data_IF_582349182542
#
_entry.id   IF_582349182542
#
_cell.length_a   1.000
_cell.length_b   1.000
_cell.length_c   1.000
_cell.angle_alpha   90.00
_cell.angle_beta   90.00
_cell.angle_gamma   90.00
#
_symmetry.space_group_name_H-M   'P 1'
#
loop_
_entity.id
_entity.type
_entity.pdbx_description
1 polymer ?
#
# COMPACT_ATOMS: atom_id res chain seq x y z
N UNK A 1 19.22 -13.57 -21.36
CA UNK A 1 17.91 -12.74 -20.48
C UNK A 1 16.97 -13.72 -20.18
N UNK A 2 16.67 -13.34 -19.32
CA UNK A 2 15.31 -14.25 -18.80
C UNK A 2 14.23 -14.02 -19.76
N UNK A 3 13.24 -14.60 -19.80
CA UNK A 3 12.54 -14.95 -21.12
C UNK A 3 11.15 -13.93 -20.26
N UNK A 4 10.21 -12.98 -21.03
CA UNK A 4 9.46 -12.55 -20.74
C UNK A 4 7.93 -13.54 -20.58
N UNK A 5 8.11 -14.41 -19.66
CA UNK A 5 7.14 -15.41 -20.32
C UNK A 5 6.05 -15.30 -18.57
N UNK A 6 5.93 -14.27 -18.14
CA UNK A 6 5.17 -13.91 -16.59
C UNK A 6 3.62 -13.27 -17.18
N UNK A 7 2.75 -14.13 -16.92
CA UNK A 7 1.08 -13.36 -17.06
C UNK A 7 0.57 -13.06 -15.88
N UNK A 8 -0.02 -12.22 -15.75
CA UNK A 8 -0.56 -11.94 -14.32
C UNK A 8 -1.88 -12.65 -14.41
N UNK A 9 -2.17 -13.78 -12.74
CA UNK A 9 -3.71 -14.31 -12.95
C UNK A 9 -4.71 -13.06 -12.48
N UNK A 10 -5.89 -13.98 -13.45
CA UNK A 10 -7.25 -13.72 -12.15
C UNK A 10 -7.06 -13.66 -11.05
N UNK A 11 -7.54 -12.27 -10.49
CA UNK A 11 -7.62 -12.34 -8.98
C UNK A 11 -8.68 -12.56 -8.46
N UNK A 12 -9.32 -13.16 -7.30
CA UNK A 12 -10.14 -13.89 -6.53
C UNK A 12 -10.88 -13.04 -5.66
N UNK A 13 -11.99 -12.43 -6.32
CA UNK A 13 -12.69 -11.07 -5.37
C UNK A 13 -13.38 -12.06 -4.26
N UNK A 14 -13.67 -11.58 -2.79
CA UNK A 14 -14.27 -11.64 -1.97
C UNK A 14 -14.89 -10.20 -1.06
N UNK A 15 -16.07 -10.78 -0.88
CA UNK A 15 -16.86 -9.80 -0.30
C UNK A 15 -16.85 -9.90 1.23
N UNK A 16 -16.17 -8.72 1.82
CA UNK A 16 -15.95 -8.88 3.51
C UNK A 16 -16.99 -7.81 4.22
N UNK A 17 -17.48 -7.91 5.26
CA UNK A 17 -18.25 -7.11 6.31
C UNK A 17 -16.83 -5.59 6.18
N UNK A 18 -16.82 -4.53 6.51
CA UNK A 18 -16.82 -3.51 7.13
C UNK A 18 -16.60 -3.85 9.17
N UNK A 19 -15.45 -3.26 9.70
CA UNK A 19 -15.97 -3.62 11.66
C UNK A 19 -16.69 -2.20 11.58
N UNK A 20 -16.86 -0.58 11.01
CA UNK A 20 -17.95 0.16 11.23
C UNK A 20 -18.84 0.16 9.85
N UNK A 21 -20.15 -0.19 9.78
CA UNK A 21 -21.53 -0.14 9.97
C UNK A 21 -21.74 -1.49 8.97
N UNK A 22 -23.32 -1.13 7.80
CA UNK A 22 -23.60 -2.13 7.25
C UNK A 22 -23.22 -2.66 5.51
N UNK A 23 -21.94 -1.91 5.89
CA UNK A 23 -21.02 -1.79 4.08
C UNK A 23 -20.48 -2.93 3.93
N UNK A 24 -20.62 -3.52 3.02
CA UNK A 24 -19.39 -4.83 2.44
C UNK A 24 -18.49 -3.94 1.62
N UNK A 25 -17.54 -4.85 1.70
CA UNK A 25 -16.35 -4.63 0.69
C UNK A 25 -15.55 -5.52 -0.02
N UNK A 26 -15.77 -5.26 -1.56
CA UNK A 26 -14.83 -5.94 -2.11
C UNK A 26 -12.87 -6.27 -1.89
N UNK A 27 -12.93 -7.02 -2.18
CA UNK A 27 -11.33 -7.64 -1.16
C UNK A 27 -10.66 -8.14 -2.55
N UNK A 28 -9.72 -7.75 -3.14
CA UNK A 28 -9.46 -8.54 -4.60
C UNK A 28 -7.49 -9.34 -3.53
N UNK A 29 -8.19 -10.49 -4.48
CA UNK A 29 -6.99 -11.29 -3.91
C UNK A 29 -6.20 -11.83 -4.64
N UNK A 30 -4.51 -11.21 -5.39
CA UNK A 30 -3.95 -11.91 -6.20
C UNK A 30 -3.27 -13.49 -5.11
N UNK A 31 -2.63 -14.16 -6.81
CA UNK A 31 -2.47 -15.36 -6.01
C UNK A 31 -1.00 -15.14 -5.34
N UNK A 32 -0.47 -16.20 -5.17
CA UNK A 32 0.73 -16.62 -4.31
C UNK A 32 1.88 -16.23 -5.17
N UNK A 33 1.59 -16.64 -7.23
CA UNK A 33 3.01 -16.14 -7.30
C UNK A 33 2.79 -14.38 -7.74
N UNK A 34 1.50 -13.81 -7.95
CA UNK A 34 1.61 -12.33 -8.50
C UNK A 34 2.14 -11.55 -7.08
N UNK A 35 1.72 -11.87 -5.70
CA UNK A 35 2.14 -11.23 -4.29
C UNK A 35 3.84 -11.30 -4.61
N UNK A 36 4.11 -12.68 -5.06
CA UNK A 36 5.91 -12.59 -5.15
C UNK A 36 6.39 -11.42 -6.13
N UNK A 37 6.04 -11.17 -6.96
CA UNK A 37 6.17 -10.44 -8.09
C UNK A 37 6.15 -8.91 -7.59
N UNK A 38 4.53 -8.53 -6.75
CA UNK A 38 4.21 -7.46 -6.47
C UNK A 38 5.30 -6.77 -5.08
N UNK A 39 5.21 -7.55 -4.16
CA UNK A 39 6.48 -7.60 -2.91
C UNK A 39 7.93 -7.71 -4.07
N UNK A 40 8.63 -8.00 -4.89
CA UNK A 40 9.55 -7.66 -5.43
C UNK A 40 9.62 -6.28 -5.91
N UNK A 41 8.87 -5.91 -6.57
CA UNK A 41 8.81 -4.49 -7.29
C UNK A 41 8.22 -3.41 -6.28
N UNK A 42 7.28 -3.53 -4.98
CA UNK A 42 7.54 -2.53 -3.91
C UNK A 42 9.24 -2.63 -3.36
N UNK A 43 9.63 -3.50 -3.43
CA UNK A 43 11.19 -3.17 -2.43
C UNK A 43 11.82 -2.51 -3.40
N UNK A 44 11.97 -2.11 -4.93
CA UNK A 44 12.30 -1.91 -5.97
C UNK A 44 12.17 -0.49 -5.52
N UNK A 45 10.69 0.32 -5.90
CA UNK A 45 10.28 0.95 -6.15
C UNK A 45 9.71 2.05 -5.34
N UNK A 46 9.85 1.81 -3.75
CA UNK A 46 9.71 2.15 -2.83
C UNK A 46 10.46 3.11 -2.71
N UNK A 47 12.00 2.75 -2.46
CA UNK A 47 12.97 3.54 -2.09
C UNK A 47 13.07 4.64 -3.13
N UNK A 48 13.01 4.25 -4.38
CA UNK A 48 12.74 5.64 -6.07
C UNK A 48 11.60 5.90 -5.78
N UNK A 49 10.18 6.14 -5.27
CA UNK A 49 9.88 6.88 -5.04
C UNK A 49 9.81 8.00 -3.79
N UNK A 50 10.15 7.41 -2.66
CA UNK A 50 10.76 7.60 -1.17
C UNK A 50 11.15 9.04 -1.27
N UNK A 51 12.17 9.03 -2.17
CA UNK A 51 13.39 9.77 -2.89
C UNK A 51 12.49 11.62 -2.73
N UNK A 52 11.48 11.14 -3.32
CA UNK A 52 10.70 12.32 -4.17
C UNK A 52 9.33 12.52 -3.27
N UNK A 53 9.09 11.84 -2.10
CA UNK A 53 8.06 11.79 -1.32
C UNK A 53 7.49 13.18 -0.30
N UNK A 54 6.91 14.40 -0.38
CA UNK A 54 6.43 15.43 0.43
C UNK A 54 6.91 14.48 1.91
N UNK A 55 7.59 15.48 2.70
CA UNK A 55 7.74 15.64 3.86
C UNK A 55 6.45 14.78 5.12
N UNK A 56 5.03 15.15 4.63
CA UNK A 56 4.09 14.90 5.18
C UNK A 56 3.49 13.88 4.67
N UNK A 57 4.13 12.96 4.05
CA UNK A 57 3.44 11.98 3.82
C UNK A 57 3.75 10.89 4.63
N UNK A 58 2.77 10.34 5.43
CA UNK A 58 2.52 9.25 6.25
C UNK A 58 2.13 8.09 5.72
N UNK A 59 1.06 8.09 4.43
CA UNK A 59 0.25 6.40 4.55
C UNK A 59 1.37 5.79 3.58
N UNK A 60 1.01 4.60 3.48
CA UNK A 60 1.67 3.05 3.19
C UNK A 60 3.27 3.40 3.30
N UNK A 61 3.84 4.30 4.40
CA UNK A 61 5.43 4.46 3.73
C UNK A 61 5.99 3.35 5.60
N UNK A 62 6.73 3.09 4.62
CA UNK A 62 7.82 1.98 5.74
C UNK A 62 7.98 3.06 6.95
N UNK A 63 8.06 2.66 8.43
CA UNK A 63 8.61 3.25 9.57
C UNK A 63 7.21 4.81 9.68
N UNK A 64 6.20 4.71 9.17
CA UNK A 64 6.31 6.13 9.94
C UNK A 64 4.30 5.87 9.69
N UNK A 65 3.58 6.28 10.82
CA UNK A 65 2.58 6.00 11.13
C UNK A 65 1.42 6.33 11.58
N UNK A 66 0.21 6.48 11.73
CA UNK A 66 -1.26 7.23 11.39
C UNK A 66 -1.08 8.45 12.25
N UNK A 67 -0.65 8.02 13.73
CA UNK A 67 -0.13 8.73 14.91
C UNK A 67 0.88 9.94 14.77
N UNK A 68 1.83 10.22 13.78
CA UNK A 68 2.69 10.79 13.97
C UNK A 68 2.05 12.02 12.65
N UNK A 69 1.42 11.57 12.02
CA UNK A 69 0.45 12.79 11.17
C UNK A 69 -0.30 13.59 11.80
N UNK A 70 -1.17 12.75 12.62
CA UNK A 70 -1.97 13.61 13.37
C UNK A 70 -1.41 14.56 14.20
N UNK A 71 0.07 14.09 15.11
CA UNK A 71 0.89 15.05 15.66
C UNK A 71 1.58 16.32 14.95
N UNK A 72 1.68 15.78 13.71
CA UNK A 72 2.45 16.98 12.91
C UNK A 72 1.70 17.80 12.56
N UNK A 73 0.63 17.92 12.16
CA UNK A 73 -0.96 18.53 11.90
C UNK A 73 -0.38 19.73 13.17
N UNK A 74 -1.13 18.72 14.69
CA UNK A 74 -1.41 19.79 15.39
C UNK A 74 -0.25 20.52 15.84
N UNK A 75 0.94 20.17 16.01
CA UNK A 75 2.05 21.05 15.79
C UNK A 75 2.42 22.36 14.74
N UNK A 76 1.91 21.91 13.72
CA UNK A 76 1.96 23.05 12.62
C UNK A 76 0.85 23.46 12.71
N UNK A 77 -0.34 23.22 13.53
CA UNK A 77 -1.47 24.01 13.69
C UNK A 77 -1.47 25.01 15.20
N UNK A 78 -0.37 25.25 15.79
CA UNK A 78 -0.32 25.82 17.17
C UNK A 78 0.39 26.97 16.86
N UNK A 79 1.97 26.44 15.37
CA UNK A 79 3.12 27.56 15.28
C UNK A 79 2.52 28.38 14.41
#
# INVERSE_FOLDING_TARGET
MQAKSYYLQRERVKIIPKDTGNKMRNLSIPTTKDRVVEGALKLILEPIFKANFQPESYRYCSKRTAAEAIETVIISAIK
#
